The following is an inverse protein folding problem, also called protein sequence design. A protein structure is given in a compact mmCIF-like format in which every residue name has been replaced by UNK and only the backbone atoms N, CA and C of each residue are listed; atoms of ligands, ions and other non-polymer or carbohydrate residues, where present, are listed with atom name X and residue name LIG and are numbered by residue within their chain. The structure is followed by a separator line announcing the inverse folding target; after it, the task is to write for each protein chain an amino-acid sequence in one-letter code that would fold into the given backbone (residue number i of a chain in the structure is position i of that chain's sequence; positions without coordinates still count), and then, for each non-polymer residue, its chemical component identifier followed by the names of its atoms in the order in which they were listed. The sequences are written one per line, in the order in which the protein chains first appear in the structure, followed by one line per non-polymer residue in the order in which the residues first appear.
data_IF_723830151780
#
_entry.id   IF_723830151780
#
_cell.length_a   1.000
_cell.length_b   1.000
_cell.length_c   1.000
_cell.angle_alpha   90.00
_cell.angle_beta   90.00
_cell.angle_gamma   90.00
#
_symmetry.space_group_name_H-M   'P 1'
#
loop_
_entity.id
_entity.type
_entity.pdbx_description
1 polymer ?
#
# COMPACT_ATOMS: atom_id res chain seq x y z
N UNK A 1 -21.30 41.53 -5.34
CA UNK A 1 -20.96 40.27 -5.02
C UNK A 1 -21.24 39.91 -5.98
N UNK A 2 -20.07 39.34 -7.32
CA UNK A 2 -20.55 38.33 -8.01
C UNK A 2 -19.58 37.16 -8.25
N UNK A 3 -20.88 36.08 -8.35
CA UNK A 3 -20.24 35.00 -8.22
C UNK A 3 -19.82 34.68 -9.85
N UNK A 4 -18.60 34.43 -9.48
CA UNK A 4 -17.45 34.01 -10.81
C UNK A 4 -17.59 32.61 -11.28
N UNK A 5 -18.56 32.28 -11.95
CA UNK A 5 -18.55 30.60 -12.46
C UNK A 5 -17.52 30.67 -13.32
N UNK A 6 -16.16 29.97 -12.78
CA UNK A 6 -15.05 29.29 -13.49
C UNK A 6 -15.43 28.45 -14.86
N UNK A 7 -15.50 28.38 -15.85
CA UNK A 7 -15.19 27.40 -16.97
C UNK A 7 -14.42 26.41 -16.64
N UNK A 8 -15.03 25.12 -16.56
CA UNK A 8 -14.51 23.95 -17.38
C UNK A 8 -12.69 23.39 -17.18
N UNK A 9 -12.52 23.35 -15.82
CA UNK A 9 -11.74 22.74 -15.26
C UNK A 9 -12.08 21.11 -15.15
N UNK A 10 -12.38 19.96 -16.18
CA UNK A 10 -12.18 18.66 -15.61
C UNK A 10 -10.89 19.14 -14.23
N UNK A 11 -11.08 17.91 -13.15
CA UNK A 11 -10.89 17.48 -12.26
C UNK A 11 -9.73 16.86 -12.73
N UNK A 12 -8.45 17.20 -12.55
CA UNK A 12 -7.29 16.93 -13.21
C UNK A 12 -6.84 15.15 -12.91
N UNK A 13 -6.78 14.52 -14.05
CA UNK A 13 -6.66 12.86 -13.93
C UNK A 13 -5.41 12.78 -12.48
N UNK A 14 -5.75 12.08 -11.67
CA UNK A 14 -4.58 12.22 -10.71
C UNK A 14 -3.41 11.79 -11.17
N UNK A 15 -2.60 12.69 -11.22
CA UNK A 15 -0.96 12.77 -12.17
C UNK A 15 -0.51 11.42 -11.51
N UNK A 16 0.05 10.70 -12.78
CA UNK A 16 0.28 9.39 -12.29
C UNK A 16 1.90 9.67 -11.58
N UNK A 17 2.28 10.62 -11.66
CA UNK A 17 3.37 10.88 -10.65
C UNK A 17 2.93 10.97 -9.54
N UNK A 18 2.05 11.51 -8.68
CA UNK A 18 1.73 11.67 -7.29
C UNK A 18 1.46 10.26 -6.82
N UNK A 19 0.70 9.52 -7.31
CA UNK A 19 0.75 8.02 -7.00
C UNK A 19 1.80 7.17 -7.61
N UNK A 20 2.58 7.63 -7.86
CA UNK A 20 4.12 7.00 -8.21
C UNK A 20 4.63 7.47 -6.50
N UNK A 21 4.65 8.94 -6.02
CA UNK A 21 5.60 9.45 -5.18
C UNK A 21 4.98 9.11 -4.26
N UNK A 22 3.63 8.52 -4.19
CA UNK A 22 3.22 7.99 -2.87
C UNK A 22 3.57 6.41 -2.69
N UNK A 23 3.59 6.08 -3.52
CA UNK A 23 4.04 4.52 -3.35
C UNK A 23 5.45 4.44 -3.15
N UNK A 24 6.38 5.09 -3.77
CA UNK A 24 7.46 5.66 -3.22
C UNK A 24 8.25 5.48 -2.01
N UNK A 25 7.20 6.93 -1.67
CA UNK A 25 7.15 7.00 1.00
C UNK A 25 6.78 5.75 1.26
N UNK A 26 5.39 5.25 0.97
CA UNK A 26 5.28 4.03 1.34
C UNK A 26 5.82 2.73 1.71
N UNK A 27 6.88 2.76 -0.02
CA UNK A 27 7.76 1.51 0.40
C UNK A 27 8.59 1.72 1.38
N UNK A 28 9.08 3.07 0.91
CA UNK A 28 10.68 3.40 2.15
C UNK A 28 9.79 3.31 3.26
N UNK A 29 8.82 3.86 4.28
CA UNK A 29 8.56 3.63 5.40
C UNK A 29 8.13 2.30 5.80
N UNK A 30 7.84 1.21 4.86
CA UNK A 30 7.67 0.16 4.50
C UNK A 30 9.33 -0.81 4.97
N UNK A 31 10.34 0.37 4.43
CA UNK A 31 11.29 -0.56 4.34
C UNK A 31 12.24 -0.05 5.66
N UNK A 32 12.25 0.56 6.10
CA UNK A 32 12.39 1.71 7.25
C UNK A 32 12.35 0.82 8.85
N UNK A 33 10.60 0.55 8.38
CA UNK A 33 10.47 -0.54 9.58
C UNK A 33 10.57 -2.01 9.49
N UNK A 34 11.27 -2.68 8.35
CA UNK A 34 11.58 -3.77 7.97
C UNK A 34 10.11 -4.36 7.73
N UNK A 35 8.75 -3.55 7.41
CA UNK A 35 7.64 -4.14 7.16
C UNK A 35 7.10 -4.91 8.76
N UNK A 36 7.50 -4.53 9.84
CA UNK A 36 6.91 -5.55 10.73
C UNK A 36 5.90 -5.17 10.85
N UNK A 37 5.37 -3.64 11.05
CA UNK A 37 4.47 -3.46 11.54
C UNK A 37 2.93 -3.74 11.25
N UNK A 38 3.30 -3.27 9.27
CA UNK A 38 2.06 -4.42 8.38
C UNK A 38 1.83 -5.45 8.31
N UNK A 39 2.64 -6.51 8.78
CA UNK A 39 2.76 -7.76 8.76
C UNK A 39 1.76 -8.33 10.00
N UNK A 40 2.32 -7.35 11.28
CA UNK A 40 1.29 -7.69 12.46
C UNK A 40 0.30 -7.17 12.71
N UNK A 41 0.15 -5.95 11.50
CA UNK A 41 -1.65 -5.54 11.58
C UNK A 41 -1.92 -6.52 10.30
N UNK A 42 -1.39 -7.23 9.78
CA UNK A 42 -2.77 -8.18 8.65
C UNK A 42 -2.61 -9.29 9.47
N UNK A 43 -1.52 -10.06 10.44
CA UNK A 43 -1.81 -11.33 11.00
C UNK A 43 -2.83 -11.24 12.26
N UNK A 44 -2.68 -9.66 13.05
CA UNK A 44 -4.41 -9.43 13.76
C UNK A 44 -5.58 -9.76 12.91
N UNK A 45 -5.09 -9.27 11.58
CA UNK A 45 -6.44 -9.16 11.15
C UNK A 45 -7.27 -10.45 10.23
N UNK A 46 -6.05 -11.51 9.77
CA UNK A 46 -6.19 -12.39 9.67
C UNK A 46 -7.00 -13.25 10.64
N UNK A 47 -6.56 -13.07 11.72
CA UNK A 47 -7.21 -13.64 13.16
C UNK A 47 -8.26 -13.43 13.40
N UNK A 48 -8.96 -11.98 13.38
CA UNK A 48 -9.91 -11.58 13.62
C UNK A 48 -11.22 -11.93 12.49
N UNK A 49 -10.85 -12.40 11.43
CA UNK A 49 -11.47 -12.75 10.24
C UNK A 49 -11.46 -14.01 10.80
N UNK A 50 -10.73 -14.86 11.17
CA UNK A 50 -10.64 -16.45 10.93
C UNK A 50 -11.69 -16.77 12.16
N UNK A 51 -11.78 -15.61 13.30
CA UNK A 51 -12.71 -15.74 14.72
C UNK A 51 -14.15 -15.30 13.97
N UNK A 52 -14.35 -14.63 13.58
CA UNK A 52 -15.55 -14.06 12.96
C UNK A 52 -16.56 -15.52 12.02
N UNK A 53 -15.52 -16.49 11.42
CA UNK A 53 -16.34 -17.00 10.22
C UNK A 53 -16.03 -16.58 8.73
N UNK A 54 -15.32 -15.34 8.34
CA UNK A 54 -14.88 -15.12 7.59
C UNK A 54 -13.96 -15.08 6.87
N UNK A 55 -13.54 -15.88 5.67
CA UNK A 55 -12.67 -16.13 5.18
C UNK A 55 -11.43 -14.92 4.26
N UNK A 56 -10.26 -15.03 5.65
CA UNK A 56 -9.31 -14.00 5.12
C UNK A 56 -7.96 -14.28 3.45
N UNK A 57 -8.71 -15.38 3.43
CA UNK A 57 -7.62 -15.39 1.96
C UNK A 57 -6.92 -14.26 1.35
N UNK A 58 -7.61 -13.27 1.08
CA UNK A 58 -7.13 -12.16 0.37
C UNK A 58 -6.16 -12.00 1.68
N UNK A 59 -5.83 -11.99 2.51
CA UNK A 59 -5.45 -10.99 3.33
C UNK A 59 -4.16 -11.54 3.61
N UNK A 60 -3.96 -13.36 3.64
CA UNK A 60 -3.35 -14.52 3.97
C UNK A 60 -2.92 -13.83 2.25
N UNK A 61 -2.80 -13.85 1.13
CA UNK A 61 -2.11 -13.47 0.29
C UNK A 61 -1.03 -12.47 -0.07
N UNK A 62 -2.07 -11.06 0.57
CA UNK A 62 -1.19 -10.08 0.83
C UNK A 62 -0.13 -10.31 1.77
N UNK A 63 -0.26 -10.63 2.50
CA UNK A 63 0.79 -11.09 4.00
C UNK A 63 1.77 -11.80 3.30
N UNK A 64 1.22 -12.93 2.40
CA UNK A 64 2.76 -13.60 2.00
C UNK A 64 3.59 -12.83 1.03
N UNK A 65 2.82 -11.94 -0.03
CA UNK A 65 3.79 -10.97 -0.67
C UNK A 65 4.60 -10.03 -0.36
N UNK A 66 4.17 -9.37 1.35
CA UNK A 66 4.49 -8.53 1.82
C UNK A 66 6.15 -9.14 2.18
N UNK A 67 5.98 -10.86 2.92
CA UNK A 67 7.14 -11.41 3.52
C UNK A 67 7.88 -11.80 2.31
N UNK A 68 7.61 -11.53 0.78
CA UNK A 68 8.20 -12.17 -0.07
C UNK A 68 9.28 -10.58 -0.51
N UNK A 69 8.16 -9.27 -0.64
CA UNK A 69 9.61 -7.99 -0.55
C UNK A 69 10.00 -7.62 0.59
N UNK A 70 10.08 -8.16 1.52
CA UNK A 70 10.72 -7.84 2.29
C UNK A 70 12.32 -9.19 2.19
N UNK A 71 11.93 -10.44 1.88
CA UNK A 71 12.96 -10.92 1.05
C UNK A 71 13.79 -10.51 0.21
N UNK A 72 12.92 -9.51 -0.69
CA UNK A 72 13.64 -8.74 -1.94
C UNK A 72 14.93 -7.29 -1.46
N UNK A 73 14.15 -6.89 -0.69
CA UNK A 73 14.61 -5.97 -0.46
C UNK A 73 16.20 -6.77 0.91
N UNK A 74 15.58 -7.23 1.19
CA UNK A 74 17.08 -7.92 2.66
C UNK A 74 18.15 -8.49 1.52
N UNK A 75 17.82 -8.90 -0.07
CA UNK A 75 18.53 -9.47 -1.16
C UNK A 75 18.77 -8.41 -1.55
N UNK A 76 19.01 -7.46 -1.95
CA UNK A 76 19.09 -5.75 -2.49
C UNK A 76 18.34 -5.53 -3.59
N UNK A 77 17.15 -6.39 -3.75
CA UNK A 77 16.70 -6.51 -5.09
C UNK A 77 15.56 -5.23 -4.80
N UNK A 78 15.88 -4.71 -4.25
CA UNK A 78 14.87 -3.21 -4.40
C UNK A 78 13.90 -2.49 -5.66
N UNK A 79 14.07 -2.89 -6.60
CA UNK A 79 13.46 -2.32 -7.81
C UNK A 79 12.01 -3.64 -8.06
N UNK A 80 12.75 -5.05 -7.42
CA UNK A 80 11.67 -5.67 -7.72
C UNK A 80 10.39 -5.57 -6.94
N UNK A 81 11.23 -5.81 -5.42
CA UNK A 81 10.70 -5.51 -4.38
C UNK A 81 9.37 -4.22 -4.24
N UNK A 82 10.21 -3.53 -4.79
CA UNK A 82 9.00 -1.80 -5.15
C UNK A 82 8.03 -2.62 -6.00
N UNK A 83 8.41 -3.01 -7.36
CA UNK A 83 7.35 -3.56 -8.77
C UNK A 83 6.28 -4.29 -7.74
N UNK A 84 6.74 -5.67 -7.20
CA UNK A 84 6.02 -6.13 -6.31
C UNK A 84 5.27 -5.99 -5.11
N UNK A 85 5.13 -5.07 -4.15
CA UNK A 85 4.99 -4.18 -3.55
C UNK A 85 3.89 -3.17 -3.87
N UNK A 86 4.06 -2.29 -5.01
CA UNK A 86 3.04 -1.82 -5.86
C UNK A 86 1.56 -2.82 -6.62
N UNK A 87 2.54 -4.20 -6.74
CA UNK A 87 1.29 -4.94 -7.31
C UNK A 87 0.25 -5.23 -6.28
N UNK A 88 1.07 -5.73 -4.95
CA UNK A 88 0.00 -5.81 -3.92
C UNK A 88 -0.80 -5.01 -3.57
N UNK A 89 -0.14 -3.91 -3.60
CA UNK A 89 -0.98 -2.27 -3.25
C UNK A 89 -1.50 -1.52 -4.63
N UNK A 90 -2.13 -1.99 -5.72
CA UNK A 90 -2.21 -0.85 -6.28
C UNK A 90 -2.41 0.63 -6.32
N UNK A 91 -3.15 0.81 -5.68
CA UNK A 91 -2.99 2.49 -5.04
C UNK A 91 -2.21 2.85 -3.66
N UNK A 92 -1.15 1.99 -3.73
CA UNK A 92 -0.48 2.68 -2.45
C UNK A 92 -0.81 2.18 -1.37
N UNK A 93 -0.43 2.21 -0.07
CA UNK A 93 -1.11 1.64 0.98
C UNK A 93 -2.49 2.72 0.75
N UNK A 94 -3.65 1.73 1.51
CA UNK A 94 -4.77 2.39 1.71
C UNK A 94 -5.35 3.29 2.78
N UNK A 95 -4.51 3.27 3.55
CA UNK A 95 -4.22 3.33 5.32
C UNK A 95 -3.28 4.19 5.55
N UNK A 96 -3.18 5.51 4.79
CA UNK A 96 -1.78 6.48 4.93
C UNK A 96 -2.24 7.41 6.26
N UNK A 97 -3.46 7.24 6.58
CA UNK A 97 -3.80 8.23 7.56
C UNK A 97 -4.15 7.51 8.89
N UNK A 98 -3.57 6.35 8.97
CA UNK A 98 -3.17 5.36 10.36
C UNK A 98 -1.98 5.09 10.83
N UNK A 99 -0.88 5.43 10.15
CA UNK A 99 0.32 4.82 10.18
C UNK A 99 1.63 5.83 10.36
#
# INVERSE_FOLDING_TARGET
MSHVLSKGRYPRQPDGSAVLAACREDFRKFKERNGNLLLEHLSTLIKDLERRGIDPEVYKKQKENLEEVRSLIVKGEELIAFTRFTRTFPYCMPHRSLL
#
